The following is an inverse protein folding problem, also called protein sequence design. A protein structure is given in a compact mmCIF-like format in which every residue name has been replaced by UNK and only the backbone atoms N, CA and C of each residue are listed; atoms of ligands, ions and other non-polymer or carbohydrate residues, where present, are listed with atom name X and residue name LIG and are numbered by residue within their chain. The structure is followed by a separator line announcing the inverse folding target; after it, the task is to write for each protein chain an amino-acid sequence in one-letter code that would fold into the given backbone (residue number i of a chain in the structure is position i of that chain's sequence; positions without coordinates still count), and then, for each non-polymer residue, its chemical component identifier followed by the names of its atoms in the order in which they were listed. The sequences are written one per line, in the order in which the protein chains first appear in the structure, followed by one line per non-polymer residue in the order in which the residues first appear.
data_IF_203992177671
#
_entry.id   IF_203992177671
#
_cell.length_a   1.000
_cell.length_b   1.000
_cell.length_c   1.000
_cell.angle_alpha   90.00
_cell.angle_beta   90.00
_cell.angle_gamma   90.00
#
_symmetry.space_group_name_H-M   'P 1'
#
loop_
_entity.id
_entity.type
_entity.pdbx_description
1 polymer ?
#
# COMPACT_ATOMS: atom_id res chain seq x y z
N UNK A 1 -12.69 -29.27 -1.42
CA UNK A 1 -13.72 -29.05 -2.31
C UNK A 1 -13.04 -30.29 -3.39
N UNK A 2 -11.61 -30.12 -3.20
CA UNK A 2 -10.96 -30.99 -4.04
C UNK A 2 -11.36 -32.47 -4.10
N UNK A 3 -11.49 -32.45 -2.96
CA UNK A 3 -11.94 -34.02 -2.44
C UNK A 3 -12.79 -34.47 -2.95
N UNK A 4 -13.78 -33.93 -3.26
CA UNK A 4 -15.35 -34.19 -3.84
C UNK A 4 -15.04 -34.73 -5.45
N UNK A 5 -14.52 -33.59 -6.18
CA UNK A 5 -13.65 -33.42 -7.45
C UNK A 5 -13.15 -35.24 -7.67
N UNK A 6 -11.79 -35.33 -7.16
CA UNK A 6 -11.62 -36.85 -6.93
C UNK A 6 -12.54 -37.83 -6.33
N UNK A 7 -13.24 -37.91 -5.46
CA UNK A 7 -14.09 -39.01 -5.09
C UNK A 7 -15.35 -38.71 -6.07
N UNK A 8 -16.18 -37.70 -6.94
CA UNK A 8 -16.58 -38.17 -8.11
C UNK A 8 -16.02 -39.15 -9.43
N UNK A 9 -14.95 -38.69 -9.54
CA UNK A 9 -14.01 -39.54 -10.64
C UNK A 9 -13.65 -41.08 -9.98
N UNK A 10 -13.57 -40.97 -8.66
CA UNK A 10 -13.20 -42.15 -8.75
C UNK A 10 -14.67 -43.37 -8.58
N UNK A 11 -15.38 -42.26 -7.61
CA UNK A 11 -16.99 -43.30 -8.11
C UNK A 11 -17.17 -43.79 -9.83
N UNK A 12 -17.07 -42.63 -10.73
CA UNK A 12 -17.61 -42.88 -11.90
C UNK A 12 -16.09 -44.11 -12.63
N UNK A 13 -15.06 -43.57 -12.14
CA UNK A 13 -14.22 -44.72 -12.80
C UNK A 13 -14.60 -46.44 -12.53
N UNK A 14 -15.61 -46.45 -10.54
CA UNK A 14 -15.45 -47.50 -10.42
C UNK A 14 -17.17 -48.32 -11.15
N UNK A 15 -17.85 -47.01 -11.49
CA UNK A 15 -19.03 -47.45 -11.94
C UNK A 15 -18.58 -47.91 -13.17
N UNK A 16 -18.22 -47.28 -14.19
CA UNK A 16 -17.85 -47.84 -15.61
C UNK A 16 -17.11 -48.66 -15.34
N UNK A 17 -16.19 -49.25 -14.79
CA UNK A 17 -15.38 -50.69 -14.59
C UNK A 17 -16.24 -51.62 -14.51
N UNK A 18 -17.05 -51.12 -12.93
CA UNK A 18 -17.95 -52.26 -12.36
C UNK A 18 -18.94 -52.62 -13.29
N UNK A 19 -19.94 -51.69 -14.38
CA UNK A 19 -20.71 -52.03 -15.04
C UNK A 19 -20.23 -53.00 -16.13
N UNK A 20 -19.11 -52.90 -16.42
CA UNK A 20 -18.05 -53.31 -17.90
C UNK A 20 -18.20 -54.97 -17.16
N UNK A 21 -17.51 -54.40 -15.92
CA UNK A 21 -17.58 -56.45 -15.58
C UNK A 21 -18.77 -57.28 -15.19
N UNK A 22 -19.81 -56.86 -14.18
CA UNK A 22 -20.63 -56.85 -14.37
C UNK A 22 -21.59 -57.62 -16.34
N UNK A 23 -21.28 -57.03 -17.37
CA UNK A 23 -21.80 -57.09 -18.50
C UNK A 23 -20.78 -58.59 -19.17
N UNK A 24 -19.70 -58.71 -18.40
CA UNK A 24 -18.85 -59.30 -18.73
C UNK A 24 -18.62 -60.80 -18.37
N UNK A 25 -19.77 -60.59 -17.13
CA UNK A 25 -18.97 -61.85 -15.75
C UNK A 25 -19.41 -63.09 -16.10
N UNK A 26 -19.51 -63.82 -17.70
CA UNK A 26 -19.82 -64.63 -18.24
C UNK A 26 -18.85 -64.96 -19.06
N UNK A 27 -17.50 -64.12 -19.09
CA UNK A 27 -16.20 -64.90 -20.02
C UNK A 27 -15.33 -65.26 -18.85
N UNK A 28 -14.49 -66.31 -18.81
CA UNK A 28 -13.62 -66.03 -17.82
C UNK A 28 -12.55 -65.44 -18.20
N UNK A 29 -12.16 -64.56 -17.10
CA UNK A 29 -11.08 -63.55 -16.96
C UNK A 29 -9.66 -64.11 -17.79
N UNK A 30 -9.54 -65.37 -17.71
CA UNK A 30 -8.46 -65.65 -18.57
C UNK A 30 -8.09 -65.91 -19.90
N UNK A 31 -9.25 -65.65 -20.37
CA UNK A 31 -9.45 -66.24 -22.33
C UNK A 31 -9.54 -64.41 -22.66
N UNK A 32 -9.64 -63.22 -21.82
CA UNK A 32 -9.73 -61.99 -22.81
C UNK A 32 -8.91 -62.14 -24.12
N UNK A 33 -9.95 -61.87 -25.25
CA UNK A 33 -9.01 -61.97 -26.60
C UNK A 33 -8.77 -60.65 -26.66
N UNK A 34 -7.55 -60.03 -27.38
CA UNK A 34 -6.91 -58.85 -28.10
C UNK A 34 -8.42 -57.81 -28.12
N UNK A 35 -9.16 -58.42 -28.89
CA UNK A 35 -10.30 -57.44 -29.28
C UNK A 35 -11.17 -57.13 -28.19
N UNK A 36 -11.63 -58.20 -27.20
CA UNK A 36 -12.18 -57.67 -26.15
C UNK A 36 -11.85 -56.45 -25.00
N UNK A 37 -10.43 -56.47 -24.96
CA UNK A 37 -9.48 -55.44 -24.25
C UNK A 37 -9.66 -54.67 -24.83
N UNK A 38 -9.49 -54.42 -26.49
CA UNK A 38 -9.51 -52.87 -26.74
C UNK A 38 -11.03 -52.27 -27.25
N UNK A 39 -11.94 -53.26 -27.25
CA UNK A 39 -13.05 -52.69 -27.24
C UNK A 39 -13.89 -52.02 -26.14
N UNK A 40 -13.06 -52.53 -24.67
CA UNK A 40 -13.31 -51.87 -23.43
C UNK A 40 -12.60 -50.27 -23.28
N UNK A 41 -11.35 -50.70 -24.19
CA UNK A 41 -10.37 -49.19 -23.94
C UNK A 41 -11.10 -48.14 -24.71
N UNK A 42 -11.72 -48.88 -25.55
CA UNK A 42 -12.41 -47.49 -26.47
C UNK A 42 -14.15 -47.48 -25.79
N UNK A 43 -14.65 -48.11 -25.12
CA UNK A 43 -15.68 -47.80 -24.35
C UNK A 43 -15.75 -47.43 -23.28
N UNK A 44 -14.58 -47.12 -22.29
CA UNK A 44 -13.96 -46.52 -21.16
C UNK A 44 -13.27 -45.22 -21.11
N UNK A 45 -12.47 -44.89 -22.81
CA UNK A 45 -11.97 -43.67 -23.27
C UNK A 45 -13.39 -43.09 -23.23
N UNK A 46 -13.94 -43.68 -24.66
CA UNK A 46 -15.10 -42.82 -25.39
C UNK A 46 -16.15 -42.04 -24.01
N UNK A 47 -16.33 -42.57 -22.91
CA UNK A 47 -17.36 -42.21 -21.89
C UNK A 47 -16.06 -41.49 -20.71
N UNK A 48 -14.83 -41.75 -20.33
CA UNK A 48 -13.90 -40.96 -19.45
C UNK A 48 -13.63 -39.94 -20.00
N UNK A 49 -13.15 -40.08 -21.09
CA UNK A 49 -12.57 -38.66 -21.92
C UNK A 49 -13.52 -37.52 -21.77
N UNK A 50 -14.72 -37.37 -22.20
CA UNK A 50 -15.30 -35.88 -22.05
C UNK A 50 -15.86 -35.85 -20.49
N UNK A 51 -16.08 -37.31 -19.59
CA UNK A 51 -15.85 -36.98 -18.57
C UNK A 51 -15.02 -36.40 -17.91
N UNK A 52 -13.62 -36.44 -17.77
CA UNK A 52 -12.14 -36.17 -17.25
C UNK A 52 -12.40 -34.82 -18.24
N UNK A 53 -12.42 -34.25 -19.44
CA UNK A 53 -12.35 -33.10 -19.95
C UNK A 53 -13.85 -31.77 -19.51
N UNK A 54 -14.14 -32.60 -19.04
CA UNK A 54 -15.57 -31.56 -17.83
C UNK A 54 -15.26 -31.44 -16.43
N UNK A 55 -14.72 -32.13 -15.78
CA UNK A 55 -13.99 -31.82 -14.26
C UNK A 55 -12.69 -30.90 -14.91
N UNK A 56 -11.76 -31.33 -15.17
CA UNK A 56 -11.10 -30.83 -15.97
C UNK A 56 -11.18 -29.07 -16.07
N UNK A 57 -12.39 -28.57 -16.93
CA UNK A 57 -12.83 -27.03 -17.25
C UNK A 57 -13.13 -26.94 -16.14
N UNK A 58 -14.26 -27.69 -15.42
CA UNK A 58 -14.43 -26.66 -13.86
C UNK A 58 -13.79 -26.59 -13.21
N UNK A 59 -12.34 -27.56 -12.64
CA UNK A 59 -10.95 -27.32 -11.93
C UNK A 59 -10.42 -25.87 -12.67
N UNK A 60 -10.41 -25.97 -13.84
CA UNK A 60 -9.71 -24.72 -14.40
C UNK A 60 -10.73 -23.12 -14.45
N UNK A 61 -12.03 -23.29 -14.65
CA UNK A 61 -12.80 -22.26 -14.09
C UNK A 61 -12.76 -21.72 -12.92
N UNK A 62 -12.79 -22.51 -12.11
CA UNK A 62 -12.41 -22.50 -10.38
C UNK A 62 -10.95 -21.66 -10.27
N UNK A 63 -9.93 -22.33 -11.12
CA UNK A 63 -8.70 -21.58 -10.57
C UNK A 63 -8.26 -20.65 -11.28
N UNK A 64 -9.03 -20.37 -12.25
CA UNK A 64 -9.11 -18.41 -13.06
C UNK A 64 -9.79 -17.59 -11.69
N UNK A 65 -11.13 -18.12 -11.37
CA UNK A 65 -11.80 -17.16 -10.36
C UNK A 65 -10.80 -17.11 -9.15
N UNK A 66 -10.42 -18.12 -8.60
CA UNK A 66 -9.34 -17.65 -7.42
C UNK A 66 -8.16 -17.24 -7.92
N UNK A 67 -7.80 -17.24 -8.60
CA UNK A 67 -6.25 -16.01 -9.25
C UNK A 67 -6.61 -14.97 -9.62
N UNK A 68 -8.07 -14.77 -9.88
CA UNK A 68 -8.95 -13.21 -9.97
C UNK A 68 -8.77 -12.48 -8.55
N UNK A 69 -9.62 -13.15 -7.80
CA UNK A 69 -9.77 -12.86 -6.36
C UNK A 69 -7.88 -12.63 -5.90
N UNK A 70 -7.15 -13.79 -6.10
CA UNK A 70 -5.86 -13.15 -5.58
C UNK A 70 -5.17 -11.98 -6.18
N UNK A 71 -5.48 -11.41 -7.59
CA UNK A 71 -4.40 -10.42 -8.20
C UNK A 71 -5.42 -9.14 -7.95
N UNK A 72 -7.10 -9.42 -7.14
CA UNK A 72 -7.26 -8.23 -6.55
C UNK A 72 -6.96 -7.54 -5.32
N UNK A 73 -6.55 -8.91 -4.16
CA UNK A 73 -5.96 -8.67 -3.05
C UNK A 73 -4.30 -8.07 -2.79
N UNK A 74 -3.86 -8.67 -4.22
CA UNK A 74 -2.42 -8.37 -4.33
C UNK A 74 -2.13 -7.05 -4.52
N UNK A 75 -2.94 -6.20 -5.80
CA UNK A 75 -3.22 -4.86 -6.21
C UNK A 75 -3.09 -4.06 -5.30
N UNK A 76 -4.58 -4.29 -4.09
CA UNK A 76 -4.85 -3.82 -2.94
C UNK A 76 -3.84 -3.36 -1.51
N UNK A 77 -3.13 -4.80 -1.75
CA UNK A 77 -1.59 -4.60 -1.09
C UNK A 77 -0.69 -3.65 -1.75
N UNK A 78 -0.43 -3.83 -2.85
CA UNK A 78 0.86 -2.87 -3.41
C UNK A 78 -0.13 -1.52 -3.44
N UNK A 79 -0.95 -1.19 -3.55
CA UNK A 79 -1.45 0.47 -3.45
C UNK A 79 -1.03 0.47 -2.29
N UNK A 80 -1.51 -0.15 -0.99
CA UNK A 80 -1.01 0.27 0.44
C UNK A 80 0.48 0.41 0.94
N UNK A 81 1.20 -0.40 0.05
CA UNK A 81 2.41 -0.71 -0.09
C UNK A 81 3.06 0.99 -0.40
N UNK A 82 2.54 1.12 -1.77
CA UNK A 82 3.06 2.24 -2.53
C UNK A 82 2.97 3.08 -1.98
N UNK A 83 1.76 3.61 -1.13
CA UNK A 83 1.17 4.79 -0.77
C UNK A 83 2.30 5.04 1.32
N UNK A 84 2.08 3.63 1.21
CA UNK A 84 2.86 4.20 2.36
C UNK A 84 4.16 4.29 2.50
N UNK A 85 5.46 3.83 1.33
CA UNK A 85 6.63 4.51 0.70
C UNK A 85 6.62 5.66 0.09
N UNK A 86 5.76 6.18 -0.20
CA UNK A 86 5.31 7.75 -0.94
C UNK A 86 5.26 8.86 0.10
N UNK A 87 4.31 8.30 1.42
CA UNK A 87 4.27 9.30 2.70
C UNK A 87 5.84 8.93 3.80
N UNK A 88 6.36 8.10 3.80
CA UNK A 88 7.45 7.55 4.38
C UNK A 88 8.89 8.72 3.82
N UNK A 89 8.65 8.84 2.11
CA UNK A 89 9.28 9.37 1.64
C UNK A 89 9.09 10.83 1.82
N UNK A 90 8.25 11.77 1.83
CA UNK A 90 7.74 12.48 2.39
C UNK A 90 8.07 13.30 3.55
N UNK A 91 8.08 12.34 4.17
CA UNK A 91 8.04 12.25 5.73
C UNK A 91 9.68 12.42 6.23
N UNK A 92 10.62 11.52 5.12
CA UNK A 92 12.00 11.95 5.23
C UNK A 92 12.16 12.78 4.88
N UNK A 93 11.97 13.39 3.41
CA UNK A 93 12.18 14.66 2.74
C UNK A 93 11.93 15.75 3.85
N UNK A 94 10.72 16.03 4.51
CA UNK A 94 9.92 17.05 5.79
C UNK A 94 11.79 16.85 6.32
N UNK A 95 11.86 16.21 7.46
CA UNK A 95 12.83 15.73 8.49
C UNK A 95 14.57 16.04 7.64
N UNK A 96 14.68 15.45 6.53
CA UNK A 96 16.06 15.82 6.00
C UNK A 96 16.31 17.81 5.76
N UNK A 97 15.36 17.87 5.15
CA UNK A 97 15.51 19.64 4.99
C UNK A 97 15.40 20.21 6.06
N UNK A 98 14.35 19.89 7.40
CA UNK A 98 14.68 20.64 8.43
C UNK A 98 16.17 20.15 8.96
N UNK A 99 16.26 19.15 9.30
CA UNK A 99 17.71 18.73 9.77
C UNK A 99 18.48 19.45 9.09
N UNK A 100 18.88 19.98 7.82
CA UNK A 100 19.75 20.88 6.81
C UNK A 100 19.72 22.15 7.52
N UNK A 101 18.79 22.93 8.38
CA UNK A 101 19.30 24.56 8.28
C UNK A 101 19.15 24.44 9.94
N UNK A 102 20.74 24.66 9.77
CA UNK A 102 20.85 24.88 11.64
C UNK A 102 21.13 26.51 11.91
N UNK A 103 20.16 26.78 12.97
CA UNK A 103 19.80 28.06 13.82
C UNK A 103 20.67 28.25 14.80
N UNK A 104 21.45 29.19 14.70
CA UNK A 104 21.87 29.81 15.89
C UNK A 104 21.19 30.24 16.92
N UNK A 105 21.02 29.52 17.95
CA UNK A 105 19.97 29.69 19.27
C UNK A 105 21.13 29.62 20.26
N UNK A 106 21.94 30.96 20.41
CA UNK A 106 23.08 30.58 22.03
C UNK A 106 22.03 29.96 23.15
N UNK A 107 20.51 30.25 23.90
CA UNK A 107 19.88 29.74 24.58
C UNK A 107 19.05 28.92 24.96
N UNK A 108 18.98 27.98 23.57
CA UNK A 108 19.01 26.21 23.61
C UNK A 108 20.31 25.67 23.17
N UNK A 109 21.05 25.62 23.13
CA UNK A 109 22.57 25.54 22.42
C UNK A 109 23.19 25.76 21.62
N UNK A 110 24.61 25.06 20.91
CA UNK A 110 24.89 25.17 19.87
C UNK A 110 24.01 24.38 18.97
N UNK A 111 24.40 24.48 17.85
CA UNK A 111 23.70 23.75 16.41
C UNK A 111 22.38 23.34 16.31
N UNK A 112 21.34 24.17 16.97
CA UNK A 112 19.92 23.29 17.08
C UNK A 112 19.54 23.25 15.76
N UNK A 113 18.91 23.26 15.15
CA UNK A 113 18.04 22.31 14.24
C UNK A 113 16.61 22.71 14.04
N UNK A 114 16.31 23.14 12.85
CA UNK A 114 15.19 23.68 12.19
C UNK A 114 14.17 22.51 13.05
N UNK A 115 14.41 21.23 11.80
CA UNK A 115 13.58 20.15 13.24
C UNK A 115 13.33 20.37 14.52
N UNK A 116 14.36 20.34 15.48
CA UNK A 116 13.84 20.38 16.57
C UNK A 116 13.34 21.82 17.00
N UNK A 117 13.33 22.75 16.65
CA UNK A 117 12.53 24.13 16.54
C UNK A 117 11.17 23.95 16.55
N UNK A 118 11.17 23.03 15.36
CA UNK A 118 9.50 23.04 14.74
C UNK A 118 8.76 21.92 15.47
N UNK A 119 9.50 21.04 15.52
CA UNK A 119 8.91 19.57 16.27
C UNK A 119 9.18 19.02 17.82
N UNK A 120 9.70 20.21 18.16
CA UNK A 120 9.95 19.77 20.33
C UNK A 120 9.26 20.19 20.37
N UNK A 121 8.44 19.73 21.04
CA UNK A 121 6.71 20.49 22.38
C UNK A 121 7.58 21.17 23.99
N UNK A 122 8.88 20.39 23.62
CA UNK A 122 9.26 21.46 25.31
C UNK A 122 10.15 22.54 24.86
N UNK A 123 9.99 23.77 23.51
CA UNK A 123 10.55 24.63 23.46
C UNK A 123 9.46 25.89 23.55
N UNK A 124 10.48 26.97 24.24
CA UNK A 124 8.92 27.67 24.69
C UNK A 124 8.77 28.34 23.33
N UNK A 125 7.22 29.00 23.76
CA UNK A 125 6.32 29.83 22.35
C UNK A 125 7.39 31.15 22.31
N UNK A 126 7.75 32.12 23.07
CA UNK A 126 8.47 32.84 22.32
C UNK A 126 9.84 32.64 22.05
N UNK A 127 10.72 31.47 22.43
CA UNK A 127 11.95 31.56 21.40
C UNK A 127 11.39 30.81 19.80
N UNK A 128 10.85 29.76 19.24
CA UNK A 128 10.08 29.11 18.27
C UNK A 128 9.72 30.52 17.42
N UNK A 129 8.73 31.18 18.01
CA UNK A 129 8.22 32.49 17.17
C UNK A 129 9.45 33.64 16.38
N UNK A 130 10.21 33.75 17.70
CA UNK A 130 11.47 34.71 16.69
C UNK A 130 12.63 34.05 15.92
N UNK A 131 12.03 32.79 15.74
CA UNK A 131 13.01 31.86 14.91
C UNK A 131 12.20 31.75 13.19
N UNK A 132 10.35 31.30 13.51
CA UNK A 132 9.72 31.11 12.50
C UNK A 132 9.26 32.58 12.38
N UNK A 133 9.85 33.20 11.28
CA UNK A 133 9.19 34.74 11.17
C UNK A 133 7.74 34.17 10.50
N UNK A 134 7.06 35.74 10.33
CA UNK A 134 5.81 35.88 10.21
C UNK A 134 5.76 36.05 8.62
N UNK A 135 4.98 35.24 7.69
CA UNK A 135 5.41 35.09 6.43
C UNK A 135 5.11 36.50 5.51
N UNK A 136 4.04 37.50 6.37
CA UNK A 136 4.17 38.46 5.74
C UNK A 136 5.14 39.39 6.02
N UNK A 137 5.77 39.27 7.19
CA UNK A 137 6.94 40.32 7.46
C UNK A 137 8.15 40.37 6.75
N UNK A 138 8.49 38.60 5.76
CA UNK A 138 9.52 38.30 4.89
C UNK A 138 8.95 38.78 3.70
N UNK A 139 7.81 38.74 3.57
CA UNK A 139 7.37 39.55 2.43
C UNK A 139 7.57 41.23 2.32
N UNK A 140 7.04 41.20 3.13
CA UNK A 140 7.10 43.13 3.10
C UNK A 140 8.71 43.40 3.14
N UNK A 141 9.80 42.86 3.97
CA UNK A 141 11.67 42.84 4.10
C UNK A 141 12.26 42.57 2.81
N UNK A 142 11.52 41.79 1.56
CA UNK A 142 11.61 41.17 0.41
C UNK A 142 11.45 42.42 -1.04
N UNK A 143 10.54 43.38 -0.40
CA UNK A 143 9.89 44.15 -1.50
C UNK A 143 10.62 45.70 -1.05
N UNK A 144 11.66 45.87 0.68
CA UNK A 144 11.63 46.81 0.92
C UNK A 144 13.39 47.16 0.80
N UNK A 145 14.10 46.06 1.01
CA UNK A 145 15.50 46.09 0.99
C UNK A 145 15.85 45.24 0.14
N UNK A 146 15.53 45.26 -1.87
CA UNK A 146 16.09 44.79 -2.81
C UNK A 146 17.62 44.87 -2.91
N UNK A 147 18.53 45.48 -2.38
CA UNK A 147 19.88 45.29 -2.78
C UNK A 147 20.87 44.87 -2.40
N UNK A 148 20.53 44.45 -1.26
CA UNK A 148 21.11 43.41 -0.18
C UNK A 148 20.05 42.89 0.83
N UNK A 149 19.22 41.87 0.49
CA UNK A 149 18.70 41.22 1.30
C UNK A 149 19.30 40.55 2.08
N UNK A 150 19.11 40.33 3.39
CA UNK A 150 19.53 39.33 4.59
C UNK A 150 19.36 37.64 3.73
N UNK A 151 20.55 37.31 3.24
CA UNK A 151 20.47 36.10 2.73
C UNK A 151 20.16 34.82 3.73
N UNK A 152 20.49 35.35 5.07
CA UNK A 152 19.75 34.16 6.00
C UNK A 152 18.59 34.30 6.05
N UNK A 153 17.75 35.63 6.26
CA UNK A 153 16.27 35.33 6.18
C UNK A 153 15.91 34.66 4.93
N UNK A 154 16.49 34.94 3.90
CA UNK A 154 16.10 33.97 2.17
C UNK A 154 16.23 32.79 2.88
N UNK A 155 16.97 31.88 3.18
CA UNK A 155 17.33 30.99 3.47
C UNK A 155 16.27 30.43 4.30
N UNK A 156 16.47 30.88 5.90
CA UNK A 156 14.82 30.72 6.95
C UNK A 156 13.98 30.50 5.89
N UNK A 157 13.63 31.60 5.36
CA UNK A 157 12.26 31.61 4.14
C UNK A 157 11.97 30.45 3.50
N UNK A 158 12.97 30.10 3.08
CA UNK A 158 13.24 28.68 1.65
C UNK A 158 12.55 27.69 2.67
N UNK A 159 14.30 27.11 3.83
CA UNK A 159 13.82 26.28 4.38
C UNK A 159 12.30 25.88 5.12
N UNK A 160 11.66 27.26 5.77
CA UNK A 160 10.38 26.86 6.08
C UNK A 160 9.04 26.56 5.13
N UNK A 161 9.41 27.22 4.19
CA UNK A 161 8.23 27.38 3.22
C UNK A 161 7.96 26.30 2.70
N UNK A 162 9.82 25.45 2.13
CA UNK A 162 9.53 23.82 1.73
C UNK A 162 9.27 23.07 2.75
N UNK A 163 9.36 23.28 3.99
CA UNK A 163 9.12 22.44 5.08
C UNK A 163 7.57 22.63 5.08
N UNK A 164 7.00 23.39 5.21
CA UNK A 164 5.57 23.50 5.21
C UNK A 164 5.05 22.76 4.09
N UNK A 165 5.75 23.12 3.12
CA UNK A 165 4.96 22.61 1.50
C UNK A 165 4.72 21.20 1.81
N UNK A 166 6.15 20.48 1.94
CA UNK A 166 6.31 18.68 2.41
C UNK A 166 5.00 18.35 3.78
N UNK A 167 5.13 19.26 4.35
CA UNK A 167 4.22 18.58 5.24
C UNK A 167 2.37 18.96 4.76
N UNK A 168 2.22 19.59 4.13
CA UNK A 168 1.02 19.73 3.62
C UNK A 168 0.66 18.97 2.92
N UNK A 169 1.25 18.74 1.67
CA UNK A 169 1.30 17.32 0.70
C UNK A 169 0.97 16.08 1.78
N UNK A 170 1.80 15.92 2.73
CA UNK A 170 1.82 14.61 3.90
C UNK A 170 0.34 14.79 4.01
N UNK A 171 -0.41 15.89 4.82
CA UNK A 171 -1.92 15.95 4.98
C UNK A 171 -2.64 15.98 4.31
N UNK A 172 -2.48 16.23 2.28
CA UNK A 172 -3.49 15.95 1.68
C UNK A 172 -3.83 14.51 1.34
N UNK A 173 -2.10 14.13 1.21
CA UNK A 173 -2.14 12.45 0.30
C UNK A 173 -2.90 11.65 1.53
N UNK A 174 -2.84 12.00 2.75
CA UNK A 174 -3.12 11.16 3.74
C UNK A 174 -4.61 11.14 3.80
N UNK A 175 -5.30 12.07 3.85
CA UNK A 175 -6.49 12.78 3.35
C UNK A 175 -7.14 12.09 2.58
N UNK A 176 -6.70 12.13 0.99
CA UNK A 176 -7.35 11.75 -0.23
C UNK A 176 -7.29 9.93 0.03
N UNK A 177 -6.70 9.64 0.63
CA UNK A 177 -6.11 8.08 0.38
C UNK A 177 -6.90 7.69 1.85
N UNK A 178 -7.68 8.18 2.75
CA UNK A 178 -8.11 7.50 3.73
C UNK A 178 -8.95 6.52 4.02
N UNK A 179 -9.47 5.97 2.79
CA UNK A 179 -10.09 5.04 2.16
C UNK A 179 -9.70 3.89 1.89
N UNK A 180 -8.35 4.20 1.47
CA UNK A 180 -7.86 2.76 1.16
C UNK A 180 -7.13 2.22 2.29
N UNK A 181 -6.60 2.99 3.40
CA UNK A 181 -5.91 2.38 4.99
C UNK A 181 -7.17 1.86 5.44
N UNK A 182 -8.60 2.31 5.48
CA UNK A 182 -9.52 1.81 6.03
C UNK A 182 -9.56 1.57 7.87
N UNK A 183 -8.94 2.55 8.10
CA UNK A 183 -8.23 2.64 9.38
C UNK A 183 -7.63 3.59 9.51
N UNK A 184 -8.34 5.27 10.18
CA UNK A 184 -7.57 6.63 10.53
C UNK A 184 -6.73 6.13 11.65
N UNK A 185 -5.49 5.23 11.19
CA UNK A 185 -4.70 5.05 11.84
C UNK A 185 -3.88 5.93 11.49
N UNK A 186 -3.20 5.59 10.43
CA UNK A 186 -2.15 6.72 9.92
C UNK A 186 -2.31 8.19 10.01
N UNK A 187 -3.74 8.45 9.57
CA UNK A 187 -4.03 10.05 10.26
C UNK A 187 -3.83 10.37 10.98
N UNK A 188 -4.43 9.58 12.13
CA UNK A 188 -3.97 9.67 13.80
C UNK A 188 -2.47 9.83 14.31
N UNK A 189 -1.94 8.72 13.48
CA UNK A 189 -0.19 8.87 13.70
C UNK A 189 0.62 9.95 13.41
N UNK A 190 -0.09 10.75 12.22
CA UNK A 190 0.78 11.84 11.48
C UNK A 190 -0.03 13.19 12.10
N UNK A 191 -1.22 13.47 12.18
CA UNK A 191 -2.00 14.13 12.90
C UNK A 191 -1.30 14.19 14.70
N UNK A 192 -0.62 13.04 15.07
CA UNK A 192 0.14 13.04 16.25
C UNK A 192 1.24 13.70 16.31
N UNK A 193 2.43 13.14 14.95
CA UNK A 193 3.46 13.13 14.90
C UNK A 193 4.06 14.73 14.96
N UNK A 194 3.57 15.61 13.61
CA UNK A 194 3.49 16.70 13.15
C UNK A 194 2.37 17.45 13.77
N UNK A 195 1.74 17.30 15.01
CA UNK A 195 0.59 18.30 15.17
C UNK A 195 1.50 19.68 15.89
N UNK A 196 2.81 19.63 16.47
CA UNK A 196 3.40 21.02 16.94
C UNK A 196 4.07 21.96 15.69
N UNK A 197 4.67 20.82 14.86
CA UNK A 197 4.95 21.72 13.59
C UNK A 197 3.83 22.59 12.62
N UNK A 198 2.57 21.74 12.54
CA UNK A 198 1.50 22.08 11.96
C UNK A 198 0.75 23.57 12.32
N UNK A 199 0.60 23.20 13.93
CA UNK A 199 0.16 24.45 14.75
C UNK A 199 1.21 25.53 14.33
N UNK A 200 2.43 25.61 14.38
CA UNK A 200 3.72 26.53 14.33
C UNK A 200 3.58 27.35 13.16
N UNK A 201 3.41 26.09 12.58
CA UNK A 201 3.55 26.88 10.59
C UNK A 201 2.05 27.34 10.25
N UNK A 202 0.68 27.30 10.99
CA UNK A 202 -0.21 27.60 10.76
C UNK A 202 -0.50 29.41 11.31
N UNK A 203 0.01 28.95 12.58
CA UNK A 203 -0.12 30.40 13.76
C UNK A 203 0.90 31.10 12.80
N UNK A 204 2.07 31.01 12.18
CA UNK A 204 2.59 32.07 11.54
C UNK A 204 2.42 32.58 9.98
N UNK A 205 1.25 31.89 9.06
CA UNK A 205 0.51 32.04 8.30
C UNK A 205 1.15 31.07 6.78
N UNK A 206 2.01 29.86 7.23
CA UNK A 206 2.29 29.26 6.13
C UNK A 206 1.69 28.36 6.02
N UNK A 207 0.78 27.75 6.81
CA UNK A 207 -0.19 26.75 6.29
C UNK A 207 -1.64 27.31 6.74
N UNK A 208 -2.60 27.39 6.00
CA UNK A 208 -4.01 27.42 5.94
C UNK A 208 -5.12 26.80 6.11
N UNK A 209 -6.03 27.22 7.15
CA UNK A 209 -6.88 26.33 7.90
C UNK A 209 -7.96 25.56 6.71
N UNK A 210 -7.60 26.07 5.78
CA UNK A 210 -8.61 25.19 4.67
C UNK A 210 -8.93 23.71 4.67
N UNK A 211 -9.80 23.07 5.31
CA UNK A 211 -10.19 22.16 5.21
C UNK A 211 -11.33 21.51 4.04
#
# INVERSE_FOLDING_TARGET
MTRWLILVGGVATLLVGGLWFWLFEGSQLGELTSHEVESFAIYFGGIMTPFIAFLSLVAFLRTLHQQQEQIEELRRQARKSELRRMIEQVDHDFESHMKSIVIDAPQLGDNITAHEIISNILIPKWHWERVLLEKWELEKDAVENVQEPDMHLIWLFHGFGVGAGHLNQLRLYVKEHDDIVSNNMMTKYYARKHNVAFERFKERGWLTETL
#
